data_IF_381204698213
#
_entry.id   IF_381204698213
#
_cell.length_a   1.000
_cell.length_b   1.000
_cell.length_c   1.000
_cell.angle_alpha   90.00
_cell.angle_beta   90.00
_cell.angle_gamma   90.00
#
_symmetry.space_group_name_H-M   'P 1'
#
loop_
_entity.id
_entity.type
_entity.pdbx_description
1 polymer ?
#
# COMPACT_ATOMS: atom_id res chain seq x y z
N UNK A 1 -1.09 19.41 -14.39
CA UNK A 1 -0.59 18.28 -14.12
C UNK A 1 -0.20 17.95 -12.51
N UNK A 2 -1.34 16.97 -11.79
CA UNK A 2 -1.31 16.80 -10.39
C UNK A 2 -0.61 15.96 -10.50
N UNK A 3 1.19 16.79 -9.46
CA UNK A 3 1.97 16.16 -8.69
C UNK A 3 1.28 15.25 -7.69
N UNK A 4 1.17 14.00 -7.88
CA UNK A 4 1.07 12.45 -6.89
C UNK A 4 1.96 12.77 -5.96
N UNK A 5 1.17 13.15 -4.76
CA UNK A 5 1.63 13.20 -3.31
C UNK A 5 1.57 11.44 -3.20
N UNK A 6 2.83 10.88 -3.35
CA UNK A 6 2.97 9.09 -2.84
C UNK A 6 3.04 9.38 -1.55
N UNK A 7 3.11 10.16 -0.50
CA UNK A 7 3.78 10.13 0.79
C UNK A 7 2.00 10.42 1.36
N UNK A 8 0.98 9.99 0.65
CA UNK A 8 0.39 10.08 1.48
C UNK A 8 -0.03 8.92 2.62
N UNK A 9 -0.68 8.91 3.82
CA UNK A 9 -1.03 7.38 4.09
C UNK A 9 -2.25 6.82 3.15
N UNK A 10 -2.40 5.83 3.26
CA UNK A 10 -3.38 4.63 2.34
C UNK A 10 -4.97 5.38 2.54
N UNK A 11 -5.31 5.34 3.69
CA UNK A 11 -6.72 5.70 4.27
C UNK A 11 -6.94 7.54 4.37
N UNK A 12 -6.00 8.08 4.08
CA UNK A 12 -6.35 9.60 3.57
C UNK A 12 -6.01 9.98 2.51
N UNK A 13 -5.73 8.80 1.22
CA UNK A 13 -6.15 8.76 -0.23
C UNK A 13 -7.10 7.96 -0.28
N UNK A 14 -7.32 7.46 -0.08
CA UNK A 14 -8.76 6.37 -0.45
C UNK A 14 -9.92 7.47 0.05
N UNK A 15 -9.85 8.21 1.52
CA UNK A 15 -10.85 9.31 1.69
C UNK A 15 -10.90 10.72 0.76
N UNK A 16 -9.79 10.84 0.46
CA UNK A 16 -9.33 12.16 -0.69
C UNK A 16 -10.13 11.80 -2.09
N UNK A 17 -9.88 10.45 -2.48
CA UNK A 17 -10.70 9.67 -3.61
C UNK A 17 -11.96 9.67 -3.30
N UNK A 18 -12.81 9.77 -2.56
CA UNK A 18 -14.60 9.53 -1.94
C UNK A 18 -14.29 7.63 -2.28
N UNK A 19 -13.60 7.12 -2.01
CA UNK A 19 -13.64 5.68 -2.24
C UNK A 19 -13.74 5.54 -0.77
N UNK A 20 -14.36 3.90 -0.97
CA UNK A 20 -14.67 3.56 0.50
C UNK A 20 -14.19 2.23 1.06
N UNK A 21 -13.58 1.65 1.90
CA UNK A 21 -12.24 0.59 2.23
C UNK A 21 -13.61 -0.51 2.31
N UNK A 22 -13.15 -1.34 1.57
CA UNK A 22 -13.86 -3.27 1.55
C UNK A 22 -12.90 -4.12 2.04
N UNK A 23 -13.59 -4.84 2.85
CA UNK A 23 -12.82 -6.28 2.98
C UNK A 23 -11.37 -6.19 3.71
N UNK A 24 -10.36 -7.21 3.96
CA UNK A 24 -9.19 -7.18 4.70
C UNK A 24 -8.05 -6.59 3.51
N UNK A 25 -7.19 -5.65 3.95
CA UNK A 25 -6.05 -5.51 3.30
C UNK A 25 -5.17 -7.07 2.73
N UNK A 26 -4.72 -6.92 1.50
CA UNK A 26 -3.56 -8.08 1.15
C UNK A 26 -2.27 -7.76 1.07
N UNK A 27 -0.93 -8.75 2.27
CA UNK A 27 -0.02 -8.34 1.68
C UNK A 27 0.30 -9.27 0.88
N UNK A 28 1.64 -8.61 0.12
CA UNK A 28 2.23 -9.69 -0.84
C UNK A 28 4.15 -9.18 -0.66
N UNK A 29 4.34 -10.33 -0.04
CA UNK A 29 5.83 -10.11 0.46
C UNK A 29 6.40 -10.28 -1.35
N UNK A 30 7.24 -9.22 -1.82
CA UNK A 30 8.22 -9.23 -2.87
C UNK A 30 9.57 -10.07 -2.74
N UNK A 31 9.68 -9.62 -1.64
CA UNK A 31 11.20 -10.20 -0.94
C UNK A 31 11.34 -11.46 -0.37
N UNK A 32 12.06 -12.52 -0.68
CA UNK A 32 12.25 -13.62 0.28
C UNK A 32 13.41 -13.26 1.42
N UNK A 33 12.50 -13.12 2.60
CA UNK A 33 12.76 -13.01 4.05
C UNK A 33 14.01 -13.45 4.33
N UNK A 34 14.46 -14.82 4.25
CA UNK A 34 15.57 -15.61 4.36
C UNK A 34 16.91 -14.94 3.56
N UNK A 35 16.65 -14.45 2.84
CA UNK A 35 17.48 -14.33 1.37
C UNK A 35 17.76 -13.02 1.37
N UNK A 36 17.20 -11.58 1.72
CA UNK A 36 17.04 -10.13 1.59
C UNK A 36 17.91 -10.08 2.68
N UNK A 37 18.61 -8.63 3.29
CA UNK A 37 19.16 -8.07 4.00
C UNK A 37 17.51 -7.34 4.75
N UNK A 38 17.27 -7.28 6.04
CA UNK A 38 16.05 -6.75 6.52
C UNK A 38 15.98 -5.39 5.65
N UNK A 39 16.82 -4.55 5.79
CA UNK A 39 16.55 -2.90 4.83
C UNK A 39 16.08 -2.90 3.66
N UNK A 40 15.75 -4.20 3.07
CA UNK A 40 15.72 -4.18 1.82
C UNK A 40 14.62 -5.27 1.11
N UNK A 41 13.75 -5.32 2.52
CA UNK A 41 12.28 -6.66 2.27
C UNK A 41 11.43 -5.43 1.49
N UNK A 42 10.68 -5.83 0.89
CA UNK A 42 9.74 -5.29 0.12
C UNK A 42 8.15 -5.79 0.16
N UNK A 43 7.48 -5.04 0.82
CA UNK A 43 6.27 -5.47 1.02
C UNK A 43 5.00 -4.73 0.52
N UNK A 44 4.24 -5.21 -0.84
CA UNK A 44 3.18 -4.76 -1.06
C UNK A 44 2.13 -4.86 -0.50
N UNK A 45 1.08 -3.59 -0.15
CA UNK A 45 0.22 -3.80 0.87
C UNK A 45 -1.33 -3.22 -0.12
N UNK A 46 -2.00 -4.35 -0.79
CA UNK A 46 -3.35 -3.64 -1.02
C UNK A 46 -4.58 -3.82 -0.35
N UNK A 47 -5.22 -2.52 -0.25
CA UNK A 47 -6.69 -2.23 0.20
C UNK A 47 -7.45 -2.10 -0.93
N UNK A 48 -8.97 -3.50 -0.68
CA UNK A 48 -9.68 -2.84 -1.70
C UNK A 48 -10.60 -1.39 -0.96
N UNK A 49 -11.32 -1.23 -2.26
CA UNK A 49 -12.39 -0.27 -2.09
C UNK A 49 -13.56 -0.29 -3.11
N UNK A 50 -14.36 0.39 -2.44
CA UNK A 50 -15.53 0.95 -3.17
C UNK A 50 -16.04 1.97 -3.90
#
# INVERSE_FOLDING_TARGET
>A
MKKTDYKKRPRAFIEDLGLKKTGDHHEIYLSDIRRAAPKNWKTLIRQPVL
#
